data_IF_633897297595
#
_entry.id   IF_633897297595
#
_cell.length_a   1.000
_cell.length_b   1.000
_cell.length_c   1.000
_cell.angle_alpha   90.00
_cell.angle_beta   90.00
_cell.angle_gamma   90.00
#
_symmetry.space_group_name_H-M   'P 1'
#
loop_
_entity.id
_entity.type
_entity.pdbx_description
1 polymer ?
#
# COMPACT_ATOMS: atom_id res chain seq x y z
N UNK A 1 16.99 -11.54 -14.29
CA UNK A 1 17.70 -11.64 -13.44
C UNK A 1 18.41 -9.62 -13.34
N UNK A 2 19.19 -9.38 -14.35
CA UNK A 2 19.33 -7.56 -14.80
C UNK A 2 18.51 -6.88 -14.45
N UNK A 3 17.15 -7.24 -14.55
CA UNK A 3 16.47 -6.01 -14.73
C UNK A 3 15.79 -6.02 -12.99
N UNK A 4 15.64 -7.21 -12.25
CA UNK A 4 15.73 -7.18 -10.88
C UNK A 4 16.77 -6.23 -10.16
N UNK A 5 18.12 -6.20 -10.63
CA UNK A 5 19.03 -5.82 -10.22
C UNK A 5 19.39 -4.10 -10.35
N UNK A 6 19.25 -3.79 -12.11
CA UNK A 6 19.04 -2.80 -12.35
C UNK A 6 17.66 -1.54 -11.27
N UNK A 7 16.60 -2.12 -11.40
CA UNK A 7 15.01 -1.79 -10.89
C UNK A 7 15.55 -1.82 -9.21
N UNK A 8 16.40 -2.66 -8.38
CA UNK A 8 16.67 -2.49 -7.20
C UNK A 8 17.64 -1.25 -6.82
N UNK A 9 18.67 -0.88 -7.82
CA UNK A 9 19.64 0.33 -7.94
C UNK A 9 18.99 1.53 -7.82
N UNK A 10 17.82 1.62 -8.92
CA UNK A 10 16.71 2.61 -9.13
C UNK A 10 16.31 2.98 -7.63
N UNK A 11 16.14 2.35 -7.54
CA UNK A 11 14.96 2.64 -6.24
C UNK A 11 15.29 2.90 -5.15
N UNK A 12 17.15 2.43 -4.79
CA UNK A 12 17.92 2.79 -3.81
C UNK A 12 18.66 4.50 -3.95
N UNK A 13 19.10 4.71 -5.65
CA UNK A 13 19.38 6.11 -5.83
C UNK A 13 18.25 7.29 -5.59
N UNK A 14 17.27 6.70 -6.02
CA UNK A 14 15.74 7.25 -5.95
C UNK A 14 15.40 7.82 -4.40
N UNK A 15 15.57 6.75 -3.79
CA UNK A 15 15.04 6.93 -2.66
C UNK A 15 16.24 7.97 -1.96
N UNK A 16 17.60 8.00 -2.17
CA UNK A 16 18.82 8.92 -1.23
C UNK A 16 18.18 10.57 -1.66
N UNK A 17 17.99 10.48 -3.28
CA UNK A 17 18.04 11.75 -3.85
C UNK A 17 16.45 12.37 -3.31
N UNK A 18 15.37 11.61 -2.52
CA UNK A 18 14.24 11.81 -1.76
C UNK A 18 14.65 12.58 -0.52
N UNK A 19 15.38 11.61 -0.29
CA UNK A 19 15.66 11.86 1.35
C UNK A 19 16.69 13.31 1.65
N UNK A 20 16.99 13.36 0.16
CA UNK A 20 17.55 15.02 0.13
C UNK A 20 17.27 16.33 0.42
N UNK A 21 15.74 15.76 -0.16
CA UNK A 21 14.85 17.03 -0.03
C UNK A 21 13.89 17.31 1.00
N UNK A 22 13.08 18.51 0.81
CA UNK A 22 12.08 18.68 2.20
C UNK A 22 10.97 17.65 1.99
N UNK A 23 10.96 17.17 3.24
CA UNK A 23 9.83 15.57 3.45
C UNK A 23 8.62 16.17 4.44
N UNK A 24 7.56 15.57 3.63
CA UNK A 24 6.44 15.72 4.10
C UNK A 24 6.11 15.64 5.69
N UNK A 25 5.64 15.78 6.62
CA UNK A 25 5.02 15.67 7.87
C UNK A 25 3.75 14.40 7.87
N UNK A 26 3.60 14.46 7.02
CA UNK A 26 1.63 14.03 6.68
C UNK A 26 1.73 13.31 5.33
N UNK A 27 1.88 11.63 5.20
CA UNK A 27 1.45 11.22 3.72
C UNK A 27 -0.19 10.85 3.96
N UNK A 28 -1.23 11.58 2.93
CA UNK A 28 -1.86 10.82 2.97
C UNK A 28 -2.08 9.53 2.13
N UNK A 29 -2.89 8.34 1.69
CA UNK A 29 -2.63 7.54 0.87
C UNK A 29 -4.10 6.69 0.39
N UNK A 30 -4.66 7.08 -0.58
CA UNK A 30 -5.86 6.41 -1.13
C UNK A 30 -5.72 5.28 -2.35
N UNK A 31 -6.17 4.10 -1.22
CA UNK A 31 -5.93 2.50 -2.20
C UNK A 31 -6.97 2.86 -3.50
N UNK A 32 -7.01 2.54 -4.53
CA UNK A 32 -8.02 2.68 -5.63
C UNK A 32 -7.39 1.75 -6.57
N UNK A 33 -8.14 0.75 -7.41
CA UNK A 33 -7.96 0.07 -8.72
C UNK A 33 -7.88 -1.56 -8.08
N UNK A 34 -7.81 -2.05 -7.12
CA UNK A 34 -7.26 -3.39 -6.61
C UNK A 34 -8.23 -3.94 -7.43
N UNK A 35 -9.43 -4.15 -7.65
CA UNK A 35 -10.63 -4.98 -8.74
C UNK A 35 -10.17 -5.10 -9.95
N UNK A 36 -9.70 -3.76 -10.73
CA UNK A 36 -9.78 -3.26 -11.59
C UNK A 36 -8.27 -3.86 -12.14
N UNK A 37 -7.17 -4.12 -11.20
CA UNK A 37 -6.04 -4.54 -11.64
C UNK A 37 -6.48 -6.51 -11.59
N UNK A 38 -6.48 -6.97 -10.49
CA UNK A 38 -7.23 -8.19 -10.20
C UNK A 38 -7.92 -8.86 -11.25
N UNK A 39 -9.03 -8.03 -12.46
CA UNK A 39 -9.49 -8.47 -13.15
C UNK A 39 -8.38 -8.12 -14.80
N UNK A 40 -7.78 -7.59 -14.20
CA UNK A 40 -6.64 -7.60 -15.74
C UNK A 40 -5.95 -8.53 -15.46
N UNK A 41 -5.41 -8.99 -14.08
CA UNK A 41 -4.08 -9.96 -14.41
C UNK A 41 -5.28 -11.37 -13.94
N UNK A 42 -6.35 -11.39 -13.92
CA UNK A 42 -6.97 -12.66 -14.13
C UNK A 42 -7.08 -13.59 -12.63
N UNK A 43 -7.04 -12.62 -11.96
CA UNK A 43 -6.92 -12.69 -9.98
C UNK A 43 -8.78 -12.57 -9.67
N UNK A 44 -8.69 -13.11 -8.19
CA UNK A 44 -10.23 -12.70 -7.63
C UNK A 44 -9.65 -11.55 -7.10
N UNK A 45 -10.70 -11.14 -6.69
CA UNK A 45 -10.68 -10.02 -6.21
C UNK A 45 -10.17 -9.71 -4.94
N UNK A 46 -10.53 -10.64 -3.49
CA UNK A 46 -9.69 -10.67 -2.61
C UNK A 46 -8.28 -11.00 -2.91
N UNK A 47 -7.25 -11.65 -4.08
CA UNK A 47 -5.94 -11.69 -4.08
C UNK A 47 -5.61 -10.63 -4.39
N UNK A 48 -6.73 -9.23 -5.04
CA UNK A 48 -6.38 -7.88 -5.36
C UNK A 48 -6.37 -7.36 -4.21
N UNK A 49 -7.28 -7.43 -3.73
CA UNK A 49 -7.09 -6.41 -2.15
C UNK A 49 -5.63 -6.86 -1.22
N UNK A 50 -5.58 -8.37 -1.19
CA UNK A 50 -4.34 -8.56 -0.72
C UNK A 50 -2.93 -8.14 -0.97
N UNK A 51 -2.99 -8.29 -2.68
CA UNK A 51 -1.88 -7.35 -2.98
C UNK A 51 -1.30 -6.11 -3.19
N UNK A 52 -2.78 -5.85 -2.77
CA UNK A 52 -2.97 -3.90 -2.53
C UNK A 52 -2.64 -3.76 -0.94
N UNK A 53 -2.74 -4.36 -0.38
CA UNK A 53 -2.47 -4.29 1.70
C UNK A 53 -0.58 -4.76 1.66
N UNK A 54 -0.11 -5.63 0.93
CA UNK A 54 1.20 -6.27 0.25
C UNK A 54 2.12 -4.92 0.11
N UNK A 55 1.50 -4.06 -0.76
CA UNK A 55 2.32 -2.79 -1.65
C UNK A 55 1.98 -1.90 -0.64
N UNK A 56 0.71 -1.33 0.09
CA UNK A 56 0.42 -0.56 1.02
C UNK A 56 1.88 -0.52 2.15
N UNK A 57 1.62 -1.91 2.73
CA UNK A 57 3.59 -2.94 3.44
C UNK A 57 4.37 -1.52 3.05
N UNK A 58 4.82 -2.36 1.80
CA UNK A 58 6.13 -1.41 1.38
C UNK A 58 6.08 -0.20 1.20
N UNK A 59 5.01 0.66 0.77
CA UNK A 59 4.70 1.91 0.74
C UNK A 59 5.32 2.62 2.68
N UNK A 60 4.79 2.23 3.29
CA UNK A 60 4.73 2.03 5.18
C UNK A 60 6.18 2.06 5.17
N UNK A 61 6.58 1.03 5.03
CA UNK A 61 8.52 0.92 4.81
C UNK A 61 9.09 1.90 4.26
N UNK A 62 8.79 2.18 3.19
CA UNK A 62 9.83 3.63 2.70
C UNK A 62 9.36 5.15 3.33
N UNK A 63 8.06 4.80 3.90
CA UNK A 63 7.55 6.55 4.56
C UNK A 63 8.79 5.93 5.67
N UNK A 64 8.71 4.82 6.52
CA UNK A 64 9.51 4.56 7.67
C UNK A 64 11.15 5.50 7.43
N UNK A 65 11.55 4.88 6.54
CA UNK A 65 13.16 4.97 5.93
C UNK A 65 12.84 6.11 5.53
N UNK A 66 12.21 7.18 5.35
CA UNK A 66 12.19 8.82 4.55
C UNK A 66 11.90 9.51 6.33
N UNK A 67 11.75 8.90 6.93
CA UNK A 67 11.36 9.37 8.61
C UNK A 67 10.04 10.61 8.30
N UNK A 68 9.00 10.30 7.98
CA UNK A 68 7.24 10.54 7.68
C UNK A 68 7.06 10.24 9.00
N UNK A 69 6.85 10.99 9.63
CA UNK A 69 6.55 10.57 11.25
C UNK A 69 4.45 10.44 11.07
N UNK A 70 3.81 10.65 10.26
CA UNK A 70 2.28 10.33 10.05
C UNK A 70 1.78 9.76 8.68
N UNK A 71 1.45 8.38 8.62
CA UNK A 71 0.49 8.39 7.44
C UNK A 71 -0.68 8.13 7.47
N UNK A 72 -1.66 8.16 6.55
CA UNK A 72 -3.50 8.26 6.95
C UNK A 72 -3.43 7.28 5.75
N UNK A 73 -3.80 5.95 5.67
CA UNK A 73 -4.25 5.31 4.75
C UNK A 73 -5.89 5.03 4.68
N UNK A 74 -6.64 5.02 3.23
CA UNK A 74 -7.96 5.01 2.95
C UNK A 74 -8.18 3.88 2.49
N UNK A 75 -8.65 3.17 3.60
CA UNK A 75 -8.66 1.38 3.29
C UNK A 75 -10.35 1.12 2.69
N UNK A 76 -11.46 1.98 3.14
CA UNK A 76 -12.73 1.54 3.28
C UNK A 76 -13.79 3.23 3.37
N UNK A 77 -14.44 3.16 1.99
CA UNK A 77 -15.96 4.24 1.99
C UNK A 77 -17.01 3.92 2.08
N UNK A 78 -18.32 4.66 2.90
CA UNK A 78 -19.67 4.35 2.88
C UNK A 78 -19.67 3.61 1.51
N UNK A 79 -19.42 3.91 0.33
CA UNK A 79 -19.15 3.33 -0.97
C UNK A 79 -19.02 1.51 -1.16
N UNK A 80 -18.01 1.69 -0.83
CA UNK A 80 -17.26 0.08 -1.12
C UNK A 80 -18.29 -0.60 0.14
N UNK A 81 -19.12 -0.47 1.31
CA UNK A 81 -19.87 -1.15 2.05
C UNK A 81 -21.30 -1.37 0.98
N UNK A 82 -21.55 -1.28 -0.18
CA UNK A 82 -22.20 -1.68 -1.33
C UNK A 82 -21.90 -2.17 -2.41
N UNK A 83 -20.62 -2.34 -2.90
CA UNK A 83 -19.92 -2.83 -4.48
C UNK A 83 -19.14 -4.09 -3.72
N UNK A 84 -19.49 -5.34 -3.08
CA UNK A 84 -19.23 -6.71 -3.13
C UNK A 84 -18.93 -7.63 -1.81
N UNK A 85 -17.76 -7.98 -2.00
CA UNK A 85 -17.84 -8.88 -0.79
C UNK A 85 -16.96 -8.09 0.16
N UNK A 86 -17.96 -7.57 1.41
CA UNK A 86 -17.11 -6.32 2.07
C UNK A 86 -15.91 -7.71 3.50
N UNK A 87 -16.57 -8.92 3.27
CA UNK A 87 -15.73 -9.60 3.92
C UNK A 87 -14.24 -9.46 3.71
N UNK A 88 -13.90 -9.99 2.44
CA UNK A 88 -12.72 -9.61 2.04
C UNK A 88 -12.28 -8.61 1.97
N UNK A 89 -12.45 -7.37 1.80
CA UNK A 89 -11.99 -6.12 2.67
C UNK A 89 -11.62 -5.71 3.91
N UNK A 90 -12.92 -6.28 4.87
CA UNK A 90 -12.32 -6.44 6.48
C UNK A 90 -11.44 -7.53 6.45
N UNK A 91 -11.36 -8.71 5.72
CA UNK A 91 -10.20 -9.77 5.80
C UNK A 91 -8.90 -9.39 6.02
N UNK A 92 -8.92 -8.67 5.15
CA UNK A 92 -7.73 -7.95 4.97
C UNK A 92 -6.77 -6.39 5.43
N UNK A 93 -7.65 -5.66 6.41
CA UNK A 93 -7.79 -4.89 7.37
C UNK A 93 -7.82 -5.71 8.39
N UNK A 94 -8.22 -6.36 9.15
CA UNK A 94 -8.16 -7.40 10.08
C UNK A 94 -6.34 -8.05 10.21
N UNK A 95 -6.37 -8.31 8.92
CA UNK A 95 -5.11 -8.90 9.07
C UNK A 95 -3.81 -7.66 9.45
N UNK A 96 -3.68 -7.05 8.88
CA UNK A 96 -3.34 -5.87 8.56
C UNK A 96 -2.92 -5.37 10.68
N UNK A 97 -4.06 -4.87 10.86
CA UNK A 97 -3.92 -5.25 12.32
C UNK A 97 -3.56 -6.34 13.15
N UNK A 98 -3.62 -6.91 12.83
CA UNK A 98 -3.03 -8.08 13.95
C UNK A 98 -1.65 -8.09 13.61
N UNK A 99 -1.39 -7.58 12.39
CA UNK A 99 0.62 -7.81 12.24
C UNK A 99 0.90 -6.71 12.97
N UNK A 100 0.62 -5.72 13.74
CA UNK A 100 1.22 -4.72 14.37
C UNK A 100 0.63 -3.14 13.40
N UNK A 101 0.02 -2.90 12.95
CA UNK A 101 0.12 -1.73 12.43
C UNK A 101 -0.57 -0.90 13.73
N UNK A 102 -0.58 -0.27 14.33
CA UNK A 102 -1.00 0.69 15.21
C UNK A 102 -2.01 1.84 14.08
N UNK A 103 -3.09 1.60 14.45
CA UNK A 103 -4.36 1.86 13.59
C UNK A 103 -4.59 3.43 14.99
N UNK A 104 -3.82 4.67 14.42
CA UNK A 104 -4.11 5.99 15.20
C UNK A 104 -5.05 6.51 14.63
#
# INVERSE_FOLDING_TARGET
>A
MLKRSLYRLYKQRLLREVARGPMPRHLGLIQDGHRRYARDAGLSNLKGYRLGAKKAEEVLTWCAQLKIPMVTLWWLSTENLSRGPLTAVLDVIETRYRNGCEAV
#
